data_IF_922503222689
#
_entry.id   IF_922503222689
#
_cell.length_a   1.000
_cell.length_b   1.000
_cell.length_c   1.000
_cell.angle_alpha   90.00
_cell.angle_beta   90.00
_cell.angle_gamma   90.00
#
_symmetry.space_group_name_H-M   'P 1'
#
loop_
_entity.id
_entity.type
_entity.pdbx_description
1 polymer ?
#
# COMPACT_ATOMS: atom_id res chain seq x y z
N UNK A 1 -2.42 -7.23 -17.34
CA UNK A 1 -1.02 -7.90 -16.91
C UNK A 1 -0.70 -8.15 -15.50
N UNK A 2 -0.33 -9.38 -15.42
CA UNK A 2 0.06 -9.10 -14.09
C UNK A 2 1.61 -9.21 -13.84
N UNK A 3 1.97 -8.33 -12.56
CA UNK A 3 3.39 -7.77 -12.31
C UNK A 3 4.00 -9.27 -11.58
N UNK A 4 5.65 -9.48 -12.22
CA UNK A 4 6.25 -10.08 -11.81
C UNK A 4 6.44 -10.02 -9.88
N UNK A 5 6.56 -11.50 -9.49
CA UNK A 5 7.36 -11.18 -7.95
C UNK A 5 8.44 -10.50 -8.28
N UNK A 6 9.37 -10.52 -8.34
CA UNK A 6 10.76 -9.82 -9.30
C UNK A 6 10.60 -8.41 -9.60
N UNK A 7 9.61 -7.92 -9.87
CA UNK A 7 9.10 -6.45 -10.70
C UNK A 7 8.65 -6.05 -8.96
N UNK A 8 7.77 -6.68 -8.64
CA UNK A 8 7.16 -6.23 -7.15
C UNK A 8 8.69 -5.97 -5.80
N UNK A 9 9.26 -6.40 -5.88
CA UNK A 9 10.31 -6.46 -5.07
C UNK A 9 11.31 -5.60 -5.36
N UNK A 10 11.23 -5.35 -6.88
CA UNK A 10 11.99 -3.91 -7.00
C UNK A 10 11.62 -2.71 -6.84
N UNK A 11 10.16 -2.66 -7.18
CA UNK A 11 9.41 -1.25 -6.93
C UNK A 11 9.47 -0.71 -5.28
N UNK A 12 9.36 -1.70 -4.37
CA UNK A 12 9.01 -2.11 -3.18
C UNK A 12 10.47 -1.30 -2.26
N UNK A 13 11.59 -0.82 -3.01
CA UNK A 13 13.01 -0.53 -2.44
C UNK A 13 12.95 0.88 -3.32
N UNK A 14 12.32 1.26 -3.69
CA UNK A 14 11.73 2.71 -4.66
C UNK A 14 11.69 3.68 -3.22
N UNK A 15 12.30 4.50 -3.44
CA UNK A 15 12.10 5.50 -2.46
C UNK A 15 11.44 7.19 -3.12
N UNK A 16 10.33 7.34 -3.06
CA UNK A 16 9.66 8.08 -3.37
C UNK A 16 9.90 9.34 -2.28
N UNK A 17 10.40 10.64 -2.93
CA UNK A 17 11.09 12.00 -2.20
C UNK A 17 9.95 12.76 -2.36
N UNK A 18 8.90 12.89 -2.62
CA UNK A 18 7.63 13.78 -2.96
C UNK A 18 6.74 13.23 -1.70
N UNK A 19 6.33 14.02 -0.84
CA UNK A 19 5.49 13.63 -0.08
C UNK A 19 4.13 13.34 -0.84
N UNK A 20 3.29 14.26 -1.63
CA UNK A 20 2.47 13.78 -2.18
C UNK A 20 1.84 13.00 -2.81
N UNK A 21 3.21 12.22 -3.66
CA UNK A 21 3.33 11.26 -4.67
C UNK A 21 3.20 9.91 -3.77
N UNK A 22 4.12 10.22 -2.05
CA UNK A 22 4.07 9.00 -1.12
C UNK A 22 2.48 8.78 -0.26
N UNK A 23 1.53 9.51 -0.51
CA UNK A 23 0.53 10.01 0.02
C UNK A 23 -0.25 9.40 -0.87
N UNK A 24 -0.53 9.64 -2.71
CA UNK A 24 -0.90 9.15 -3.55
C UNK A 24 -1.08 7.52 -3.88
N UNK A 25 -0.03 7.14 -3.78
CA UNK A 25 0.79 5.29 -3.25
C UNK A 25 0.29 4.85 -2.41
N UNK A 26 0.04 5.33 -1.24
CA UNK A 26 -0.26 4.73 0.10
C UNK A 26 -2.30 4.71 0.16
N UNK A 27 -2.69 5.36 -0.48
CA UNK A 27 -3.97 6.42 -0.84
C UNK A 27 -4.33 5.21 -1.98
N UNK A 28 -3.44 4.59 -3.03
CA UNK A 28 -3.75 4.06 -4.17
C UNK A 28 -3.93 2.08 -3.41
N UNK A 29 -2.69 2.21 -2.53
CA UNK A 29 -3.11 0.65 -1.92
C UNK A 29 -4.21 0.59 -1.40
N UNK A 30 -4.32 1.29 -0.49
CA UNK A 30 -5.53 0.67 0.44
C UNK A 30 -6.79 1.21 -0.20
N UNK A 31 -6.85 1.73 -0.97
CA UNK A 31 -8.04 2.05 -1.97
C UNK A 31 -8.44 0.40 -2.90
N UNK A 32 -7.53 -0.37 -2.83
CA UNK A 32 -7.31 -1.72 -3.52
C UNK A 32 -7.34 -2.84 -2.56
N UNK A 33 -6.31 -2.73 -1.78
CA UNK A 33 -5.99 -3.71 -0.63
C UNK A 33 -7.39 -3.71 0.09
N UNK A 34 -8.11 -3.11 0.77
CA UNK A 34 -9.12 -3.32 1.60
C UNK A 34 -9.96 -1.78 2.21
N UNK A 35 -10.22 -1.75 3.50
CA UNK A 35 -10.87 -0.72 3.51
C UNK A 35 -11.10 0.49 5.16
N UNK A 36 -11.06 1.22 5.34
CA UNK A 36 -10.99 2.09 6.51
C UNK A 36 -12.20 1.61 7.65
N UNK A 37 -12.19 1.38 9.12
CA UNK A 37 -13.24 1.26 9.56
C UNK A 37 -13.12 2.30 10.84
N UNK A 38 -13.78 2.94 11.48
CA UNK A 38 -13.93 3.08 12.67
C UNK A 38 -14.05 2.78 14.28
N UNK A 39 -13.60 2.08 15.06
CA UNK A 39 -13.81 0.69 16.08
C UNK A 39 -13.67 1.40 16.92
N UNK A 40 -14.29 1.82 17.63
CA UNK A 40 -14.46 2.14 19.29
C UNK A 40 -13.75 3.63 19.06
N UNK A 41 -14.02 4.36 18.44
CA UNK A 41 -13.17 5.49 18.50
C UNK A 41 -11.69 5.82 17.66
N UNK A 42 -11.53 4.59 17.29
CA UNK A 42 -10.03 4.42 16.68
C UNK A 42 -9.94 3.78 14.80
N UNK A 43 -9.24 4.81 14.64
CA UNK A 43 -8.85 4.28 13.20
C UNK A 43 -8.36 3.03 12.74
N UNK A 44 -9.06 2.03 12.06
CA UNK A 44 -8.32 0.48 11.94
C UNK A 44 -8.31 0.63 10.66
N UNK A 45 -7.11 -0.02 9.74
CA UNK A 45 -6.65 -0.33 8.39
C UNK A 45 -6.99 -1.74 8.42
N UNK A 46 -7.87 -1.74 6.92
CA UNK A 46 -8.08 -3.76 6.98
C UNK A 46 -6.99 -3.16 5.13
N UNK A 47 -6.28 -4.30 5.15
CA UNK A 47 -5.55 -4.64 3.60
C UNK A 47 -5.16 -5.97 3.95
N UNK A 48 -5.17 -6.41 2.47
CA UNK A 48 -4.70 -7.60 2.53
C UNK A 48 -3.68 -7.57 1.07
N UNK A 49 -2.29 -8.38 1.40
CA UNK A 49 -1.23 -8.23 0.50
C UNK A 49 -1.01 -9.50 0.01
N UNK A 50 -0.50 -9.50 -0.78
CA UNK A 50 0.02 -11.39 -1.37
C UNK A 50 1.48 -10.72 -1.00
N UNK A 51 1.88 -10.19 -0.54
CA UNK A 51 3.81 -9.75 -0.39
C UNK A 51 3.73 -9.19 0.53
N UNK A 52 4.76 -9.52 1.65
CA UNK A 52 4.96 -9.00 2.48
C UNK A 52 6.05 -7.51 2.43
N UNK A 53 6.85 -7.28 1.73
CA UNK A 53 7.73 -6.39 1.18
C UNK A 53 6.80 -5.57 0.77
N UNK A 54 5.61 -5.32 0.74
CA UNK A 54 4.43 -4.24 0.13
C UNK A 54 4.52 -2.87 0.91
N UNK A 55 5.65 -2.74 2.22
CA UNK A 55 5.39 -1.57 3.05
C UNK A 55 6.39 -0.91 3.44
#
# INVERSE_FOLDING_TARGET
>A
MAMTAAVKDELSRLVVPRLSARKAELATMLRFAGALHLIGGHIVVEAELDTGSVA
#
